data_IF_241003535020
#
_entry.id   IF_241003535020
#
_cell.length_a   1.000
_cell.length_b   1.000
_cell.length_c   1.000
_cell.angle_alpha   90.00
_cell.angle_beta   90.00
_cell.angle_gamma   90.00
#
_symmetry.space_group_name_H-M   'P 1'
#
loop_
_entity.id
_entity.type
_entity.pdbx_description
1 polymer ?
#
# COMPACT_ATOMS: atom_id res chain seq x y z
N UNK A 1 -3.10 3.14 24.59
CA UNK A 1 -4.10 3.23 23.46
C UNK A 1 -3.41 2.23 21.98
N UNK A 2 -4.34 1.52 21.50
CA UNK A 2 -4.35 0.58 20.46
C UNK A 2 -4.63 1.04 19.58
N UNK A 3 -3.81 0.89 18.60
CA UNK A 3 -4.61 1.71 17.02
C UNK A 3 -4.91 0.90 16.23
N UNK A 4 -5.57 0.20 15.49
CA UNK A 4 -5.30 -0.67 14.00
C UNK A 4 -6.13 -0.17 12.93
N UNK A 5 -5.53 -0.22 11.78
CA UNK A 5 -5.92 0.33 10.31
C UNK A 5 -6.00 -1.38 9.70
N UNK A 6 -6.88 -1.13 9.04
CA UNK A 6 -7.48 -2.11 8.04
C UNK A 6 -6.73 -1.47 6.69
N UNK A 7 -5.86 -1.78 5.74
CA UNK A 7 -5.57 -1.17 4.45
C UNK A 7 -5.05 -2.16 3.38
N UNK A 8 -5.76 -1.53 2.27
CA UNK A 8 -5.61 -2.36 1.09
C UNK A 8 -4.52 -1.20 -0.06
N UNK A 9 -3.86 -1.82 -0.32
CA UNK A 9 -2.76 -1.32 -1.29
C UNK A 9 -2.08 -2.08 -2.41
N UNK A 10 -1.56 -2.01 -3.21
CA UNK A 10 -0.45 -2.55 -4.11
C UNK A 10 0.53 -3.27 -3.30
N UNK A 11 0.68 -4.31 -3.62
CA UNK A 11 2.16 -5.31 -2.98
C UNK A 11 3.37 -4.63 -3.15
N UNK A 12 3.48 -3.65 -4.37
CA UNK A 12 4.78 -3.25 -4.24
C UNK A 12 4.38 -1.99 -2.88
N UNK A 13 3.85 -1.49 -2.41
CA UNK A 13 3.46 -0.42 -1.54
C UNK A 13 3.70 -1.32 -0.02
N UNK A 14 3.29 -2.25 -0.43
CA UNK A 14 3.27 -3.21 0.92
C UNK A 14 4.36 -3.55 1.35
N UNK A 15 5.36 -4.05 0.55
CA UNK A 15 6.46 -4.66 0.78
C UNK A 15 7.45 -3.41 1.40
N UNK A 16 7.30 -2.20 0.92
CA UNK A 16 7.97 -1.21 1.72
C UNK A 16 7.38 -0.85 2.98
N UNK A 17 5.39 -0.81 2.92
CA UNK A 17 5.47 -0.20 4.54
C UNK A 17 5.26 -1.41 5.61
N UNK A 18 5.74 -2.59 5.15
CA UNK A 18 5.64 -3.24 6.25
C UNK A 18 7.38 -3.40 6.89
N UNK A 19 7.99 -2.92 6.50
CA UNK A 19 9.72 -2.45 7.39
C UNK A 19 9.49 -1.65 8.97
N UNK A 20 8.58 -1.10 8.90
CA UNK A 20 7.95 -0.72 10.30
C UNK A 20 7.56 -1.63 10.96
N UNK A 21 8.60 -2.09 12.17
CA UNK A 21 8.77 -3.39 12.88
C UNK A 21 8.28 -3.41 14.59
N UNK A 22 7.56 -2.11 14.60
CA UNK A 22 7.40 -1.42 15.86
C UNK A 22 6.25 -1.71 15.50
N UNK A 23 5.46 -2.04 15.19
CA UNK A 23 3.77 -2.51 14.43
C UNK A 23 3.22 -4.10 15.04
N UNK A 24 2.33 -4.38 15.45
CA UNK A 24 2.05 -5.91 15.14
C UNK A 24 1.21 -5.84 13.52
N UNK A 25 1.87 -6.65 12.80
CA UNK A 25 1.38 -6.80 11.31
C UNK A 25 0.65 -8.16 11.16
N UNK A 26 -0.81 -8.28 10.76
CA UNK A 26 -1.23 -9.23 10.17
C UNK A 26 -1.26 -9.36 8.73
N UNK A 27 -0.95 -10.05 8.09
CA UNK A 27 -0.76 -10.20 6.42
C UNK A 27 -1.40 -11.28 6.03
N UNK A 28 -2.51 -11.10 5.36
CA UNK A 28 -3.28 -11.85 4.32
C UNK A 28 -2.09 -12.80 3.03
N UNK A 29 -2.23 -13.96 2.97
CA UNK A 29 -2.12 -14.29 1.46
C UNK A 29 -1.88 -13.17 0.71
N UNK A 30 -0.69 -13.08 -0.49
CA UNK A 30 -1.56 -12.15 -1.80
C UNK A 30 -2.19 -13.48 -2.67
N UNK A 31 -3.53 -12.46 -3.04
CA UNK A 31 -4.33 -13.09 -3.53
C UNK A 31 -5.02 -12.27 -4.92
N UNK A 32 -4.98 -12.83 -6.54
CA UNK A 32 -6.23 -11.91 -6.86
C UNK A 32 -7.43 -11.43 -7.36
N UNK A 33 -7.92 -12.33 -6.36
CA UNK A 33 -9.87 -11.66 -6.05
C UNK A 33 -9.29 -10.39 -5.91
N UNK A 34 -8.72 -9.54 -5.07
CA UNK A 34 -8.66 -8.08 -4.44
C UNK A 34 -8.83 -7.23 -6.03
N UNK A 35 -8.03 -7.65 -7.09
CA UNK A 35 -7.53 -7.11 -8.26
C UNK A 35 -6.29 -6.22 -8.69
N UNK A 36 -6.21 -5.24 -9.30
CA UNK A 36 -5.16 -4.17 -9.00
C UNK A 36 -5.21 -2.87 -9.48
N UNK A 37 -4.37 -1.67 -9.19
CA UNK A 37 -4.57 -0.35 -9.13
C UNK A 37 -4.03 -0.27 -10.71
N UNK A 38 -4.55 0.78 -11.73
CA UNK A 38 -3.68 1.38 -12.49
C UNK A 38 -3.13 2.68 -11.71
N UNK A 39 -1.49 2.77 -11.85
CA UNK A 39 -1.32 4.07 -11.23
C UNK A 39 -1.83 5.20 -12.21
N UNK A 40 -1.85 6.35 -11.78
CA UNK A 40 -2.43 7.72 -11.79
C UNK A 40 -1.51 7.92 -13.52
N UNK A 41 -0.08 8.26 -13.14
CA UNK A 41 0.92 8.07 -14.64
C UNK A 41 0.79 7.09 -15.50
N UNK A 42 0.25 6.28 -15.66
CA UNK A 42 -0.07 5.43 -16.66
C UNK A 42 -2.07 5.00 -16.74
N UNK A 43 -2.61 5.82 -16.37
CA UNK A 43 -3.88 5.80 -16.43
C UNK A 43 -4.01 6.70 -17.51
N UNK A 44 -5.05 6.59 -18.91
CA UNK A 44 -5.47 7.40 -19.99
C UNK A 44 -4.15 7.67 -20.66
N UNK A 45 -2.60 6.98 -20.95
CA UNK A 45 -1.72 6.86 -20.86
C UNK A 45 -1.69 5.74 -22.58
N UNK A 46 -0.64 5.96 -22.98
CA UNK A 46 0.00 4.62 -24.11
C UNK A 46 0.40 3.60 -23.80
N UNK A 47 0.50 3.54 -22.14
CA UNK A 47 0.94 2.41 -21.65
C UNK A 47 0.09 1.74 -20.87
N UNK A 48 -1.21 1.94 -20.95
CA UNK A 48 -2.14 1.56 -20.33
C UNK A 48 -2.73 0.36 -20.44
N UNK A 49 -2.66 -0.02 -21.78
CA UNK A 49 -3.22 -0.91 -22.16
C UNK A 49 -2.08 -2.89 -22.10
N UNK A 50 -0.62 -2.18 -22.15
CA UNK A 50 0.25 -2.53 -21.89
C UNK A 50 0.70 -3.11 -20.53
N UNK A 51 -0.15 -1.84 -19.55
CA UNK A 51 -0.19 -2.32 -17.47
C UNK A 51 -1.03 -3.59 -17.54
N UNK A 52 -2.31 -3.20 -18.16
CA UNK A 52 -3.28 -4.18 -18.02
C UNK A 52 -2.93 -5.61 -18.49
N UNK A 53 -2.19 -5.76 -19.64
CA UNK A 53 -1.70 -7.01 -19.97
C UNK A 53 -1.11 -7.83 -19.42
N UNK A 54 0.56 -6.71 -18.39
CA UNK A 54 0.88 -7.37 -17.84
C UNK A 54 0.47 -7.57 -16.06
N UNK A 55 -0.81 -7.10 -15.97
CA UNK A 55 -1.28 -7.14 -14.53
C UNK A 55 -2.06 -8.49 -14.86
N UNK A 56 -2.69 -9.00 -16.04
CA UNK A 56 -3.86 -9.92 -16.41
C UNK A 56 -3.00 -11.23 -17.19
N UNK A 57 -1.96 -11.30 -16.71
CA UNK A 57 -0.91 -12.45 -17.32
C UNK A 57 -0.82 -13.40 -16.17
N UNK A 58 -1.50 -13.14 -15.13
CA UNK A 58 -1.86 -14.13 -14.04
C UNK A 58 -2.54 -14.68 -14.76
N UNK A 59 -3.61 -14.93 -15.48
CA UNK A 59 -4.62 -15.88 -15.96
C UNK A 59 -4.01 -17.18 -16.41
N UNK A 60 -2.81 -16.63 -17.15
CA UNK A 60 -2.28 -18.04 -17.42
C UNK A 60 -1.72 -18.93 -16.67
N UNK A 61 -1.77 -18.62 -15.42
CA UNK A 61 -1.33 -19.60 -14.21
C UNK A 61 -2.65 -20.16 -13.80
N UNK A 62 -3.29 -19.09 -13.59
CA UNK A 62 -4.55 -19.57 -12.68
C UNK A 62 -5.80 -20.35 -13.34
N UNK A 63 -6.20 -20.22 -14.78
CA UNK A 63 -7.12 -20.40 -15.48
C UNK A 63 -6.51 -22.12 -16.18
N UNK A 64 -5.46 -22.69 -15.85
CA UNK A 64 -4.88 -23.92 -16.61
C UNK A 64 -4.22 -24.56 -15.68
N UNK A 65 -5.31 -24.55 -14.41
CA UNK A 65 -4.25 -25.11 -13.22
C UNK A 65 -2.82 -25.63 -13.30
N UNK A 66 -2.14 -24.38 -14.07
CA UNK A 66 -0.58 -24.74 -14.09
C UNK A 66 0.13 -24.84 -12.88
N UNK A 67 -0.61 -23.78 -11.74
CA UNK A 67 -0.65 -23.98 -9.90
C UNK A 67 -1.06 -24.00 -9.20
N UNK A 68 -1.38 -25.35 -9.08
CA UNK A 68 -1.99 -25.11 -7.86
C UNK A 68 -2.11 -25.34 -6.71
N UNK A 69 -0.77 -24.50 -6.46
CA UNK A 69 -0.55 -24.64 -4.90
C UNK A 69 -0.14 -23.06 -4.51
N UNK A 70 -1.57 -22.43 -3.24
CA UNK A 70 -1.61 -21.17 -2.87
C UNK A 70 -0.46 -20.24 -2.36
N UNK A 71 0.49 -21.32 -2.27
CA UNK A 71 1.82 -20.36 -2.41
C UNK A 71 2.59 -20.63 -3.10
N UNK A 72 2.98 -21.45 -3.98
CA UNK A 72 3.44 -21.19 -5.06
C UNK A 72 2.69 -19.97 -6.02
N UNK A 73 1.58 -19.70 -6.20
CA UNK A 73 1.08 -18.72 -6.81
C UNK A 73 0.77 -17.54 -6.43
N UNK A 74 1.68 -17.10 -5.08
CA UNK A 74 1.97 -15.79 -4.28
C UNK A 74 3.09 -15.17 -5.34
N UNK A 75 4.09 -16.46 -5.90
CA UNK A 75 5.12 -15.51 -6.97
C UNK A 75 4.88 -15.49 -8.35
N UNK A 76 3.81 -15.75 -8.56
CA UNK A 76 3.33 -15.50 -9.86
C UNK A 76 2.79 -13.88 -10.23
N UNK A 77 1.68 -13.73 -8.66
CA UNK A 77 1.08 -12.21 -8.64
C UNK A 77 1.85 -11.05 -8.69
N UNK A 78 1.99 -10.37 -9.52
CA UNK A 78 2.35 -8.79 -9.85
C UNK A 78 2.49 -7.99 -8.66
N UNK A 79 3.19 -7.29 -8.72
CA UNK A 79 3.13 -6.50 -7.59
C UNK A 79 1.92 -5.10 -7.21
N UNK A 80 1.56 -4.75 -8.36
CA UNK A 80 0.37 -3.68 -8.94
C UNK A 80 -0.77 -4.60 -7.99
N UNK A 81 -1.21 -5.89 -7.62
CA UNK A 81 -1.98 -5.76 -7.58
C UNK A 81 -2.78 -5.62 -6.02
N UNK A 82 -3.85 -5.39 -5.45
CA UNK A 82 -3.92 -4.96 -3.71
C UNK A 82 -3.69 -6.43 -3.30
N UNK A 83 -3.27 -5.86 -1.61
CA UNK A 83 -2.73 -6.48 -0.69
C UNK A 83 -3.72 -6.07 0.60
N UNK A 84 -4.56 -6.61 1.11
CA UNK A 84 -5.15 -6.35 2.31
C UNK A 84 -3.87 -6.81 3.69
N UNK A 85 -3.79 -5.97 4.11
CA UNK A 85 -3.15 -5.76 5.83
C UNK A 85 -3.64 -4.91 7.06
N UNK A 86 -3.74 -5.50 8.21
CA UNK A 86 -3.68 -4.77 9.21
C UNK A 86 -2.79 -4.32 10.16
N UNK A 87 -2.60 -3.35 10.57
CA UNK A 87 -1.55 -3.03 11.25
C UNK A 87 -2.26 -2.22 12.23
N UNK A 88 -1.72 -3.09 13.66
CA UNK A 88 -1.95 -2.50 14.65
C UNK A 88 -0.47 -2.06 15.30
N UNK A 89 -0.83 -0.31 16.27
CA UNK A 89 0.45 0.28 16.53
C UNK A 89 -0.44 1.29 17.91
N UNK A 90 0.82 1.19 18.34
CA UNK A 90 0.39 2.45 19.26
C UNK A 90 0.65 4.34 18.65
N UNK A 91 0.12 5.22 19.25
CA UNK A 91 0.22 6.36 18.89
C UNK A 91 1.47 7.06 18.08
N UNK A 92 3.10 6.43 19.05
CA UNK A 92 3.92 6.87 18.76
C UNK A 92 4.82 6.31 17.57
N UNK A 93 4.26 5.01 17.28
CA UNK A 93 4.59 4.90 15.75
C UNK A 93 3.65 4.85 14.74
N UNK A 94 2.57 5.23 14.94
CA UNK A 94 1.69 6.24 13.74
C UNK A 94 1.99 7.72 13.65
N UNK A 95 2.78 8.34 14.44
CA UNK A 95 3.29 9.15 14.35
C UNK A 95 4.52 8.86 13.38
N UNK A 96 5.19 8.13 13.66
CA UNK A 96 6.94 8.04 12.90
C UNK A 96 6.48 7.28 11.27
N UNK A 97 5.54 6.50 11.61
CA UNK A 97 4.94 6.27 10.15
C UNK A 97 4.32 7.54 8.95
N UNK A 98 3.35 8.19 9.64
CA UNK A 98 3.26 9.51 9.27
C UNK A 98 3.83 10.43 8.51
N UNK A 99 5.00 10.63 9.34
CA UNK A 99 6.28 11.38 9.25
C UNK A 99 7.38 10.67 8.03
N UNK A 100 7.44 9.92 7.95
CA UNK A 100 8.56 8.53 7.14
C UNK A 100 7.70 8.70 5.98
N UNK A 101 6.33 8.37 5.95
CA UNK A 101 5.85 7.49 4.93
C UNK A 101 4.76 8.96 3.77
N UNK A 102 4.72 9.98 4.77
CA UNK A 102 4.35 10.51 3.33
C UNK A 102 4.89 11.22 2.98
N UNK A 103 6.64 11.28 2.80
CA UNK A 103 7.57 11.92 2.13
C UNK A 103 7.64 12.07 0.81
N UNK A 104 8.06 12.76 0.17
CA UNK A 104 7.81 13.10 -1.47
C UNK A 104 8.48 11.92 -2.40
N UNK A 105 9.56 10.98 -1.70
CA UNK A 105 10.05 10.18 -2.13
C UNK A 105 10.08 8.99 -2.22
N UNK A 106 8.44 8.87 -1.30
CA UNK A 106 7.66 7.59 -1.28
C UNK A 106 6.83 6.90 -2.21
N UNK A 107 6.89 6.24 -2.29
CA UNK A 107 5.46 5.41 -2.97
C UNK A 107 4.52 5.69 -3.00
N UNK A 108 3.61 6.02 -4.31
CA UNK A 108 2.28 6.83 -3.97
C UNK A 108 1.35 6.47 -3.15
N UNK A 109 0.65 5.11 -3.04
CA UNK A 109 0.15 4.30 -2.50
C UNK A 109 0.70 4.15 -0.87
N UNK A 110 1.43 3.45 -0.44
CA UNK A 110 1.50 4.15 0.93
C UNK A 110 1.58 5.61 1.28
N UNK A 111 1.77 6.70 0.33
CA UNK A 111 1.95 8.21 1.30
C UNK A 111 0.32 7.90 1.20
N UNK A 112 -0.28 7.77 0.37
CA UNK A 112 -1.99 7.85 0.23
C UNK A 112 -2.26 7.17 1.22
N UNK A 113 -2.07 5.96 2.18
CA UNK A 113 -2.56 5.45 3.11
C UNK A 113 -2.20 6.11 4.22
N UNK A 114 -0.24 6.35 4.49
CA UNK A 114 -0.20 6.97 5.27
C UNK A 114 -0.84 8.40 6.09
N UNK A 115 -1.12 9.20 4.73
CA UNK A 115 -1.74 10.51 4.72
C UNK A 115 -2.95 10.21 5.04
N UNK A 116 -4.25 9.36 4.59
CA UNK A 116 -5.57 8.84 5.03
C UNK A 116 -5.20 7.86 7.00
N UNK A 117 -4.36 7.81 7.07
CA UNK A 117 -4.16 7.40 8.45
C UNK A 117 -3.94 8.65 9.23
N UNK A 118 -3.33 9.84 8.99
CA UNK A 118 -3.05 10.75 9.60
C UNK A 118 -4.59 11.55 9.35
N UNK A 119 -5.52 12.00 8.72
CA UNK A 119 -6.64 12.33 8.39
C UNK A 119 -7.56 11.70 9.65
N UNK A 120 -7.40 10.19 9.29
CA UNK A 120 -8.62 9.62 10.69
C UNK A 120 -8.29 9.97 11.84
N UNK A 121 -6.68 9.50 12.40
CA UNK A 121 -5.88 10.21 13.64
C UNK A 121 -6.61 11.46 14.24
N UNK A 122 -6.21 12.53 13.12
CA UNK A 122 -6.56 13.90 13.06
C UNK A 122 -7.78 14.36 13.34
N UNK A 123 -9.14 13.88 12.79
CA UNK A 123 -10.41 14.21 13.36
C UNK A 123 -10.55 13.27 14.46
N UNK A 124 -10.05 12.30 14.73
CA UNK A 124 -10.02 11.11 16.47
C UNK A 124 -9.60 11.97 17.53
N UNK A 125 -8.86 12.51 17.45
CA UNK A 125 -7.94 12.61 18.44
C UNK A 125 -7.08 14.33 17.95
N UNK A 126 -7.20 15.23 17.63
CA UNK A 126 -6.49 16.39 17.21
C UNK A 126 -5.48 17.01 18.10
N UNK A 127 -6.20 17.26 19.84
CA UNK A 127 -5.16 17.75 20.43
C UNK A 127 -3.77 16.82 20.80
N UNK A 128 -3.78 15.68 20.32
CA UNK A 128 -2.84 14.88 20.18
C UNK A 128 -2.57 14.42 18.38
N UNK A 129 -2.53 14.93 17.61
CA UNK A 129 -2.06 14.58 16.26
C UNK A 129 -1.42 16.25 15.48
N UNK A 130 -1.99 17.15 16.33
CA UNK A 130 -1.46 18.80 16.08
C UNK A 130 -0.28 18.94 16.08
N UNK A 131 0.63 18.02 16.64
CA UNK A 131 2.08 18.39 16.01
C UNK A 131 2.77 17.32 15.35
N UNK A 132 2.13 16.39 14.59
CA UNK A 132 2.24 15.27 13.42
C UNK A 132 2.56 16.12 12.04
N UNK A 133 4.13 15.84 11.69
CA UNK A 133 4.33 16.50 10.72
C UNK A 133 4.03 15.49 9.27
N UNK A 134 2.83 16.01 8.87
CA UNK A 134 2.42 15.42 7.44
C UNK A 134 2.78 16.27 5.91
N UNK A 135 2.86 15.54 5.30
CA UNK A 135 2.95 15.96 3.93
C UNK A 135 2.19 16.05 2.95
N UNK A 136 1.46 16.79 2.20
CA UNK A 136 0.17 16.57 1.16
C UNK A 136 0.62 15.73 0.51
N UNK A 137 0.17 14.66 -0.25
CA UNK A 137 0.39 13.15 -1.04
C UNK A 137 0.47 13.87 -2.71
N UNK A 138 0.72 14.82 -3.30
CA UNK A 138 0.78 15.34 -4.36
C UNK A 138 2.07 16.12 -4.23
N UNK A 139 2.90 16.32 -3.21
CA UNK A 139 3.82 17.07 -3.31
C UNK A 139 5.17 16.19 -3.78
N UNK A 140 5.47 16.49 -5.41
CA UNK A 140 6.13 15.35 -5.84
C UNK A 140 7.74 16.37 -5.44
N UNK A 141 8.54 15.25 -5.03
CA UNK A 141 9.96 15.50 -4.55
C UNK A 141 10.95 16.02 -5.68
N UNK A 142 11.12 17.38 -5.13
CA UNK A 142 12.61 17.08 -5.73
C UNK A 142 13.28 16.64 -5.54
N UNK A 143 13.59 15.88 -7.23
CA UNK A 143 14.72 14.70 -7.43
C UNK A 143 16.10 16.02 -7.06
N UNK A 144 16.77 16.15 -6.00
CA UNK A 144 18.13 16.89 -6.04
C UNK A 144 19.23 15.89 -6.38
#
# INVERSE_FOLDING_TARGET
MNISFEIMMDYGAFRDLQRHRRCEQYVEPLRIDYGYIIPDDIADSSLESEYKDAMESIEAYDDDDVVMDEHLMQYMIPLGYLHRSVFQMDLKELYYIVELRTKPAGHISYRRIAHKMYEIAMDRWPLLMQWCRVNTVDEIGVHN
#
